data_IF_394354823697
#
_entry.id   IF_394354823697
#
_cell.length_a   1.000
_cell.length_b   1.000
_cell.length_c   1.000
_cell.angle_alpha   90.00
_cell.angle_beta   90.00
_cell.angle_gamma   90.00
#
_symmetry.space_group_name_H-M   'P 1'
#
loop_
_entity.id
_entity.type
_entity.pdbx_description
1 polymer ?
#
# COMPACT_ATOMS: atom_id res chain seq x y z
N UNK A 1 -20.29 -2.59 20.62
CA UNK A 1 -19.26 -3.04 20.89
C UNK A 1 -18.10 -3.20 19.59
N UNK A 2 -16.81 -2.93 19.36
CA UNK A 2 -16.40 -3.18 18.43
C UNK A 2 -15.80 -4.67 18.47
N UNK A 3 -15.89 -5.34 17.02
CA UNK A 3 -15.56 -6.79 17.06
C UNK A 3 -14.28 -7.01 17.32
N UNK A 4 -13.67 -8.06 17.64
CA UNK A 4 -12.40 -8.15 17.87
C UNK A 4 -11.12 -8.21 16.66
N UNK A 5 -11.58 -8.57 14.93
CA UNK A 5 -11.42 -8.31 14.35
C UNK A 5 -10.87 -6.66 14.36
N UNK A 6 -11.65 -5.98 14.48
CA UNK A 6 -11.72 -4.20 14.55
C UNK A 6 -10.31 -4.16 15.76
N UNK A 7 -10.59 -4.47 16.87
CA UNK A 7 -9.62 -4.10 17.99
C UNK A 7 -8.28 -4.48 17.38
N UNK A 8 -8.08 -5.90 16.86
CA UNK A 8 -6.78 -6.40 16.21
C UNK A 8 -6.28 -5.58 14.82
N UNK A 9 -7.09 -4.55 13.96
CA UNK A 9 -6.76 -4.10 12.79
C UNK A 9 -6.23 -2.72 13.67
N UNK A 10 -7.01 -2.29 14.66
CA UNK A 10 -6.37 -0.85 15.22
C UNK A 10 -5.20 -1.09 16.08
N UNK A 11 -4.85 -2.32 16.59
CA UNK A 11 -3.54 -2.81 17.07
C UNK A 11 -2.65 -2.61 16.19
N UNK A 12 -2.99 -2.87 14.91
CA UNK A 12 -1.83 -2.60 13.94
C UNK A 12 -1.58 -1.91 12.93
N UNK A 13 -2.61 -0.93 12.83
CA UNK A 13 -2.54 0.51 12.19
C UNK A 13 -1.37 0.97 11.95
N UNK A 14 -0.56 1.44 13.09
CA UNK A 14 0.89 2.09 13.04
C UNK A 14 1.67 0.81 11.88
N UNK A 15 1.97 0.21 12.62
CA UNK A 15 2.75 -1.14 11.87
C UNK A 15 2.44 -1.20 10.46
N UNK A 16 0.90 -1.30 9.79
CA UNK A 16 0.62 -0.95 8.86
C UNK A 16 1.04 -0.38 7.79
N UNK A 17 0.72 1.05 8.78
CA UNK A 17 1.30 2.37 7.95
C UNK A 17 2.89 2.45 7.55
N UNK A 18 3.49 1.63 8.32
CA UNK A 18 5.35 2.02 8.17
C UNK A 18 5.57 1.22 7.46
N UNK A 19 4.61 -0.22 7.27
CA UNK A 19 4.79 -1.11 6.43
C UNK A 19 4.78 -0.73 4.92
N UNK A 20 3.68 -0.04 4.27
CA UNK A 20 3.02 1.21 3.61
C UNK A 20 4.27 1.78 3.32
N UNK A 21 4.61 2.76 4.22
CA UNK A 21 5.98 3.78 3.53
C UNK A 21 6.88 3.08 3.36
N UNK A 22 7.63 1.92 3.97
CA UNK A 22 8.78 1.12 3.47
C UNK A 22 8.43 0.62 1.89
N UNK A 23 7.37 0.03 1.62
CA UNK A 23 6.90 -0.06 0.70
C UNK A 23 7.34 1.16 -0.48
N UNK A 24 6.70 2.33 -0.30
CA UNK A 24 6.65 3.01 -1.35
C UNK A 24 8.53 3.63 -1.59
N UNK A 25 9.04 3.50 -0.71
CA UNK A 25 10.55 3.89 -0.62
C UNK A 25 11.42 2.89 -1.19
N UNK A 26 10.77 1.56 -1.16
CA UNK A 26 11.53 0.69 -1.88
C UNK A 26 11.33 0.78 -3.27
N UNK A 27 10.25 1.39 -3.48
CA UNK A 27 9.75 1.34 -5.13
C UNK A 27 10.47 3.43 -5.86
N UNK A 28 10.55 4.28 -5.04
CA UNK A 28 11.02 5.13 -5.38
C UNK A 28 12.48 5.02 -5.16
N UNK A 29 13.43 4.25 -4.49
CA UNK A 29 14.63 3.56 -4.84
C UNK A 29 14.75 3.24 -6.36
N UNK A 30 13.73 1.69 -6.93
CA UNK A 30 14.16 1.88 -7.69
C UNK A 30 14.15 2.48 -9.02
N UNK A 31 13.17 3.24 -8.94
CA UNK A 31 12.86 4.54 -9.93
C UNK A 31 14.29 5.54 -9.59
N UNK A 32 14.22 5.93 -8.68
CA UNK A 32 16.05 6.64 -8.66
C UNK A 32 16.99 6.26 -9.33
N UNK A 33 17.19 4.52 -8.94
CA UNK A 33 18.28 3.83 -9.78
C UNK A 33 18.18 3.86 -11.34
N UNK A 34 17.03 3.18 -11.67
CA UNK A 34 16.93 3.17 -12.81
C UNK A 34 16.48 4.35 -13.62
N UNK A 35 16.15 4.69 -13.35
CA UNK A 35 15.62 6.42 -14.48
C UNK A 35 16.17 7.71 -14.34
N UNK A 36 17.68 7.78 -14.99
CA UNK A 36 18.19 9.33 -14.46
C UNK A 36 17.67 10.70 -14.64
N UNK A 37 17.62 11.20 -13.87
CA UNK A 37 16.90 12.59 -13.44
C UNK A 37 15.55 12.34 -13.34
N UNK A 38 15.00 11.26 -12.69
CA UNK A 38 13.35 11.29 -12.67
C UNK A 38 12.86 12.25 -11.79
N UNK A 39 11.81 12.76 -12.00
CA UNK A 39 10.64 13.59 -11.13
C UNK A 39 10.19 13.09 -10.38
N UNK A 40 10.90 13.09 -8.98
CA UNK A 40 9.90 12.30 -7.50
C UNK A 40 8.88 12.78 -7.32
N UNK A 41 7.99 13.88 -7.50
CA UNK A 41 7.00 14.14 -7.44
C UNK A 41 5.89 13.31 -8.12
N UNK A 42 6.44 13.25 -9.56
CA UNK A 42 5.60 12.30 -11.05
C UNK A 42 5.85 10.92 -10.18
N UNK A 43 7.04 10.45 -10.29
CA UNK A 43 7.48 9.13 -9.19
C UNK A 43 6.76 8.84 -8.22
N UNK A 44 6.36 9.61 -7.08
CA UNK A 44 5.54 9.28 -5.92
C UNK A 44 4.18 9.07 -6.31
N UNK A 45 3.65 10.07 -7.12
CA UNK A 45 2.14 9.56 -7.50
C UNK A 45 1.53 8.62 -8.33
N UNK A 46 2.96 8.06 -9.31
CA UNK A 46 2.48 6.62 -10.35
C UNK A 46 2.58 5.59 -9.22
N UNK A 47 3.44 5.44 -8.42
CA UNK A 47 3.78 4.58 -6.50
C UNK A 47 2.24 4.67 -6.24
N UNK A 48 1.58 5.44 -5.31
CA UNK A 48 0.60 5.38 -5.10
C UNK A 48 -0.40 5.33 -5.63
N UNK A 49 -0.88 5.49 -6.89
CA UNK A 49 -1.75 4.90 -8.02
C UNK A 49 -1.39 3.51 -8.17
N UNK A 50 -0.12 2.95 -8.45
CA UNK A 50 -0.22 1.45 -8.39
C UNK A 50 -0.71 1.23 -7.55
N UNK A 51 -0.26 1.57 -6.23
CA UNK A 51 -0.89 0.82 -4.84
C UNK A 51 -1.98 0.87 -4.42
N UNK A 52 -2.84 1.66 -5.35
CA UNK A 52 -4.44 2.23 -4.87
C UNK A 52 -5.03 1.13 -5.78
N UNK A 53 -4.54 0.68 -6.94
CA UNK A 53 -5.39 -0.02 -8.08
C UNK A 53 -5.07 -1.58 -7.36
N UNK A 54 -3.92 -1.85 -7.30
CA UNK A 54 -3.22 -3.18 -6.60
C UNK A 54 -4.08 -3.39 -5.37
N UNK A 55 -4.19 -2.60 -4.70
CA UNK A 55 -5.04 -3.13 -3.58
C UNK A 55 -6.59 -2.74 -3.53
N UNK A 56 -7.18 -2.38 -5.10
CA UNK A 56 -8.59 -2.58 -4.99
C UNK A 56 -8.31 -4.19 -5.55
N UNK A 57 -7.49 -4.34 -6.30
CA UNK A 57 -7.50 -5.65 -7.04
C UNK A 57 -7.16 -6.66 -6.08
N UNK A 58 -5.97 -6.73 -5.09
CA UNK A 58 -6.60 -7.69 -3.88
C UNK A 58 -7.79 -7.78 -3.09
N UNK A 59 -8.14 -6.40 -2.94
CA UNK A 59 -9.13 -6.50 -1.86
C UNK A 59 -10.48 -7.39 -2.75
N UNK A 60 -10.58 -7.57 -4.06
CA UNK A 60 -12.13 -7.96 -5.64
C UNK A 60 -11.39 -9.50 -4.58
N UNK A 61 -10.03 -9.57 -4.41
CA UNK A 61 -9.38 -11.49 -4.72
C UNK A 61 -10.17 -11.90 -2.92
N UNK A 62 -10.10 -10.87 -2.29
CA UNK A 62 -10.18 -11.78 -1.08
C UNK A 62 -11.98 -11.22 -0.45
N UNK A 63 -12.38 -10.13 -1.11
CA UNK A 63 -13.80 -9.96 -1.00
C UNK A 63 -14.61 -10.74 -1.02
N UNK A 64 -15.02 -11.70 -2.10
CA UNK A 64 -16.01 -12.76 -2.38
C UNK A 64 -15.78 -13.75 -1.80
N UNK A 65 -14.34 -13.95 -0.86
CA UNK A 65 -14.11 -15.09 -0.12
C UNK A 65 -14.26 -14.99 1.38
N UNK A 66 -14.03 -13.62 1.49
CA UNK A 66 -14.69 -13.11 3.02
C UNK A 66 -16.28 -12.82 3.40
N UNK A 67 -16.79 -13.01 2.01
CA UNK A 67 -18.28 -12.94 1.92
C UNK A 67 -18.88 -14.11 2.41
N UNK A 68 -17.98 -14.88 1.74
CA UNK A 68 -18.97 -16.49 2.19
C UNK A 68 -19.24 -16.92 3.61
#
# INVERSE_FOLDING_TARGET
MPAIEQLEMDAYRVVLRADLRALVEKYRAIFDWDIPGVDQADSDRLIIEALRTSLDEVGAEAGPRAAL
#
